data_IF_925110936712
#
_entry.id   IF_925110936712
#
_cell.length_a   1.000
_cell.length_b   1.000
_cell.length_c   1.000
_cell.angle_alpha   90.00
_cell.angle_beta   90.00
_cell.angle_gamma   90.00
#
_symmetry.space_group_name_H-M   'P 1'
#
loop_
_entity.id
_entity.type
_entity.pdbx_description
1 polymer ?
#
# COMPACT_ATOMS: atom_id res chain seq x y z
N UNK A 1 -2.94 -4.69 -8.71
CA UNK A 1 -3.28 -3.31 -9.60
C UNK A 1 -3.57 -4.25 -11.09
N UNK A 2 -4.02 -3.44 -11.00
CA UNK A 2 -4.89 -3.95 -12.79
C UNK A 2 -3.98 -3.83 -14.34
N UNK A 3 -2.99 -2.83 -14.29
CA UNK A 3 -1.96 -2.39 -15.35
C UNK A 3 -0.65 -3.50 -15.22
N UNK A 4 -0.55 -4.83 -14.36
CA UNK A 4 0.66 -5.17 -13.89
C UNK A 4 0.52 -6.42 -14.56
N UNK A 5 2.14 -7.24 -15.02
CA UNK A 5 2.28 -8.20 -15.65
C UNK A 5 3.23 -8.91 -15.05
N UNK A 6 3.00 -9.89 -14.23
CA UNK A 6 3.73 -11.44 -13.70
C UNK A 6 4.80 -11.69 -14.62
N UNK A 7 6.24 -11.79 -13.85
CA UNK A 7 7.11 -12.33 -14.44
C UNK A 7 7.36 -13.81 -14.45
N UNK A 8 7.33 -13.84 -12.77
CA UNK A 8 7.46 -14.98 -12.09
C UNK A 8 7.24 -15.01 -11.04
N UNK A 9 7.20 -16.16 -10.31
CA UNK A 9 7.29 -16.27 -8.72
C UNK A 9 8.69 -17.21 -8.28
N UNK A 10 8.93 -16.58 -7.46
CA UNK A 10 10.33 -16.36 -6.93
C UNK A 10 9.94 -16.75 -5.09
N UNK A 11 10.32 -18.26 -4.42
CA UNK A 11 10.29 -18.75 -2.98
C UNK A 11 8.63 -18.40 -2.74
N UNK A 12 7.49 -18.42 -2.98
CA UNK A 12 6.05 -17.73 -2.85
C UNK A 12 5.74 -16.51 -3.36
N UNK A 13 6.83 -15.40 -3.50
CA UNK A 13 6.48 -14.24 -3.69
C UNK A 13 6.47 -13.82 -5.16
N UNK A 14 4.97 -13.67 -5.48
CA UNK A 14 5.22 -13.22 -7.21
C UNK A 14 5.91 -11.82 -7.73
N UNK A 15 6.68 -11.75 -8.51
CA UNK A 15 7.74 -10.76 -9.18
C UNK A 15 6.32 -10.28 -10.37
N UNK A 16 6.26 -8.93 -10.26
CA UNK A 16 5.16 -8.28 -11.57
C UNK A 16 5.64 -7.20 -11.97
N UNK A 17 5.95 -6.43 -13.49
CA UNK A 17 5.96 -5.65 -14.14
C UNK A 17 4.69 -4.65 -13.96
N UNK A 18 4.55 -3.45 -13.93
CA UNK A 18 3.79 -2.21 -13.98
C UNK A 18 4.12 -1.58 -15.08
N UNK A 19 2.68 -1.42 -16.38
CA UNK A 19 3.06 -1.09 -17.65
C UNK A 19 3.54 0.40 -17.42
N UNK A 20 3.48 0.90 -16.50
CA UNK A 20 4.56 2.01 -16.48
C UNK A 20 6.23 2.15 -16.71
N UNK A 21 6.06 0.80 -16.28
CA UNK A 21 8.23 0.65 -16.53
C UNK A 21 8.37 0.36 -17.45
N UNK A 22 7.74 -0.60 -18.37
CA UNK A 22 7.88 -0.07 -19.91
C UNK A 22 7.91 0.92 -20.72
N UNK A 23 6.91 1.52 -20.23
CA UNK A 23 7.11 3.01 -20.72
C UNK A 23 7.91 3.74 -20.62
N UNK A 24 8.70 3.69 -19.17
CA UNK A 24 10.22 3.95 -18.85
C UNK A 24 11.14 3.60 -19.71
N UNK A 25 11.23 2.16 -19.75
CA UNK A 25 11.88 1.28 -21.20
C UNK A 25 12.19 2.24 -22.11
N UNK A 26 10.82 1.91 -22.57
CA UNK A 26 10.59 2.49 -24.01
C UNK A 26 11.08 4.15 -24.30
N UNK A 27 10.77 5.13 -23.39
CA UNK A 27 11.39 6.40 -23.82
C UNK A 27 13.15 6.38 -23.00
N UNK A 28 13.61 5.54 -22.09
CA UNK A 28 15.29 5.68 -22.46
C UNK A 28 15.78 5.17 -23.80
N UNK A 29 15.41 3.80 -23.93
CA UNK A 29 15.65 3.50 -25.12
C UNK A 29 15.74 4.21 -26.35
N UNK A 30 14.49 5.12 -26.48
CA UNK A 30 13.94 5.84 -27.68
C UNK A 30 14.50 7.33 -27.34
N UNK A 31 15.47 7.96 -26.38
CA UNK A 31 15.96 8.97 -25.70
C UNK A 31 17.80 8.45 -26.20
N UNK A 32 18.08 7.72 -25.66
CA UNK A 32 19.52 7.06 -26.08
C UNK A 32 19.67 6.87 -27.40
N UNK A 33 18.33 6.27 -27.76
CA UNK A 33 18.84 6.12 -29.86
C UNK A 33 18.98 7.49 -30.60
N UNK A 34 18.00 8.37 -29.93
CA UNK A 34 18.55 9.73 -30.42
C UNK A 34 19.68 10.35 -30.01
N UNK A 35 20.25 9.63 -29.45
CA UNK A 35 21.46 10.84 -28.80
C UNK A 35 23.34 10.01 -29.20
N UNK A 36 22.86 8.64 -29.60
CA UNK A 36 23.96 7.77 -30.01
C UNK A 36 23.60 6.42 -30.56
N UNK A 37 22.33 6.47 -31.36
CA UNK A 37 22.15 5.42 -32.28
C UNK A 37 21.82 3.95 -31.38
N UNK A 38 21.74 3.15 -32.39
CA UNK A 38 21.06 2.05 -31.50
C UNK A 38 22.55 1.43 -30.34
N UNK A 39 23.68 1.53 -30.62
CA UNK A 39 24.84 1.17 -29.61
C UNK A 39 24.62 1.68 -28.33
N UNK A 40 23.83 3.02 -28.31
CA UNK A 40 23.45 3.59 -27.13
C UNK A 40 22.25 3.07 -26.38
N UNK A 41 20.98 3.16 -27.41
CA UNK A 41 19.99 2.81 -27.32
C UNK A 41 20.21 1.44 -25.87
N UNK A 42 20.63 0.38 -26.80
CA UNK A 42 21.00 -1.08 -26.33
C UNK A 42 21.82 -0.98 -24.73
N UNK A 43 22.81 -0.03 -25.01
CA UNK A 43 24.01 0.15 -23.44
C UNK A 43 22.44 0.22 -22.36
N UNK A 44 22.31 1.93 -22.16
CA UNK A 44 21.39 1.95 -21.74
C UNK A 44 20.22 1.08 -21.56
N UNK A 45 19.59 0.81 -22.30
CA UNK A 45 18.70 -0.79 -21.78
C UNK A 45 19.28 -1.50 -21.00
N UNK A 46 20.30 -2.36 -21.07
CA UNK A 46 20.62 -3.10 -20.77
C UNK A 46 21.40 -2.96 -19.17
N UNK A 47 22.01 -1.75 -18.87
CA UNK A 47 22.04 -1.00 -17.80
C UNK A 47 20.67 -0.98 -16.88
N UNK A 48 19.66 -0.33 -17.22
CA UNK A 48 18.63 0.05 -16.57
C UNK A 48 17.77 -1.15 -16.26
N UNK A 49 17.54 -2.33 -17.12
CA UNK A 49 17.33 -3.77 -16.44
C UNK A 49 18.34 -4.43 -15.70
N UNK A 50 19.69 -4.22 -15.83
CA UNK A 50 20.48 -5.15 -14.64
C UNK A 50 20.15 -4.15 -13.33
N UNK A 51 19.90 -3.11 -13.69
CA UNK A 51 19.85 -1.91 -12.06
C UNK A 51 18.71 -2.35 -11.49
N UNK A 52 17.34 -2.56 -12.55
CA UNK A 52 16.37 -3.05 -12.04
C UNK A 52 16.48 -4.50 -11.22
N UNK A 53 17.04 -5.43 -12.23
CA UNK A 53 17.75 -6.53 -11.32
C UNK A 53 17.81 -7.13 -10.03
N UNK A 54 19.11 -5.54 -10.05
CA UNK A 54 19.26 -5.29 -8.57
C UNK A 54 18.37 -4.71 -7.27
N UNK A 55 17.68 -3.72 -7.79
CA UNK A 55 16.56 -3.70 -6.73
C UNK A 55 15.50 -4.74 -6.50
N UNK A 56 15.21 -5.62 -7.55
CA UNK A 56 14.49 -6.77 -7.17
C UNK A 56 14.81 -7.65 -6.14
N UNK A 57 16.56 -7.51 -6.05
CA UNK A 57 17.04 -8.44 -5.37
C UNK A 57 17.32 -7.56 -3.86
N UNK A 58 17.10 -6.51 -3.85
CA UNK A 58 17.43 -5.33 -2.75
C UNK A 58 15.83 -5.93 -2.20
N UNK A 59 15.30 -5.86 -2.54
CA UNK A 59 13.08 -5.87 -2.53
C UNK A 59 13.16 -7.19 -1.39
N UNK A 60 14.19 -8.57 -2.72
CA UNK A 60 13.85 -9.76 -1.52
C UNK A 60 14.94 -10.07 -0.41
N UNK A 61 15.78 -8.87 -0.53
CA UNK A 61 17.00 -8.89 0.87
C UNK A 61 15.50 -8.90 2.02
N UNK A 62 15.34 -7.96 1.70
CA UNK A 62 14.12 -7.01 3.00
C UNK A 62 12.86 -8.69 3.23
N UNK A 63 12.10 -9.77 1.85
CA UNK A 63 11.43 -10.01 1.95
C UNK A 63 12.17 -11.57 2.47
N UNK A 64 12.99 -12.37 2.68
CA UNK A 64 13.98 -13.10 2.96
C UNK A 64 13.69 -13.16 4.85
N UNK A 65 14.16 -11.48 5.12
CA UNK A 65 14.61 -11.50 6.60
C UNK A 65 12.95 -11.32 7.03
N UNK A 66 12.04 -10.43 6.48
CA UNK A 66 10.55 -10.51 7.08
C UNK A 66 10.07 -12.15 7.18
N UNK A 67 10.12 -13.01 6.27
CA UNK A 67 10.08 -14.68 6.71
C UNK A 67 10.13 -14.74 7.62
N UNK A 68 11.73 -14.75 8.16
CA UNK A 68 12.23 -15.57 9.12
C UNK A 68 11.45 -14.73 10.35
N UNK A 69 10.42 -14.12 10.76
CA UNK A 69 9.69 -13.35 11.65
C UNK A 69 8.02 -13.65 10.98
N UNK A 70 7.98 -14.52 10.05
CA UNK A 70 6.61 -14.95 10.32
C UNK A 70 5.77 -13.80 9.14
N UNK A 71 6.34 -12.69 8.54
CA UNK A 71 5.68 -11.71 7.47
C UNK A 71 6.13 -12.59 6.26
N UNK A 72 4.49 -12.68 5.66
CA UNK A 72 5.23 -13.00 4.09
C UNK A 72 5.12 -12.21 3.19
N UNK A 73 5.28 -11.88 1.84
CA UNK A 73 5.09 -10.70 0.82
C UNK A 73 4.86 -11.63 -0.28
N UNK A 74 3.33 -10.89 -0.32
CA UNK A 74 2.61 -11.99 -1.27
C UNK A 74 3.02 -11.81 -3.31
N UNK A 75 3.69 -10.24 -3.41
CA UNK A 75 3.78 -9.80 -4.40
C UNK A 75 5.32 -8.70 -4.31
N UNK A 76 5.71 -8.69 -5.56
CA UNK A 76 7.01 -7.73 -5.52
C UNK A 76 6.49 -6.63 -7.05
N UNK A 77 5.90 -5.49 -6.99
CA UNK A 77 5.81 -5.14 -8.39
C UNK A 77 6.75 -3.82 -8.45
N UNK A 78 7.34 -4.29 -9.68
CA UNK A 78 8.58 -3.27 -10.30
C UNK A 78 8.08 -2.12 -10.50
N UNK A 79 7.85 -0.51 -10.60
CA UNK A 79 7.40 0.85 -11.26
C UNK A 79 8.83 1.42 -11.26
N UNK A 80 8.45 2.55 -12.04
CA UNK A 80 9.15 3.34 -12.70
C UNK A 80 10.18 4.18 -11.40
N UNK A 81 9.78 4.38 -10.35
CA UNK A 81 10.33 5.07 -9.13
C UNK A 81 10.80 4.10 -8.28
N UNK A 82 11.05 2.72 -8.03
CA UNK A 82 11.52 1.50 -7.61
C UNK A 82 10.50 0.25 -7.63
N UNK A 83 11.06 -0.68 -6.38
CA UNK A 83 10.13 -1.98 -6.26
C UNK A 83 9.53 -0.89 -5.38
N UNK A 84 8.22 -2.13 -5.52
CA UNK A 84 7.35 -2.29 -4.07
C UNK A 84 7.01 -3.74 -3.51
N UNK A 85 7.14 -3.77 -2.86
CA UNK A 85 6.62 -4.83 -1.62
C UNK A 85 5.52 -5.31 -1.41
N UNK A 86 4.30 -6.12 -1.50
CA UNK A 86 3.51 -5.99 -0.38
C UNK A 86 3.51 -6.96 0.37
N UNK A 87 3.38 -6.75 1.47
CA UNK A 87 4.02 -7.17 2.92
C UNK A 87 2.34 -7.52 3.36
N UNK A 88 2.05 -8.68 3.76
CA UNK A 88 1.03 -8.98 4.66
C UNK A 88 1.13 -8.12 5.93
N UNK A 89 1.52 -7.88 6.73
CA UNK A 89 1.46 -7.28 8.40
C UNK A 89 2.67 -6.85 8.13
N UNK A 90 2.80 -5.44 9.21
CA UNK A 90 4.01 -4.91 9.87
C UNK A 90 4.37 -5.85 10.54
N UNK A 91 6.00 -5.91 11.21
CA UNK A 91 6.53 -6.61 11.86
C UNK A 91 6.42 -6.04 13.69
N UNK A 92 5.84 -7.26 14.43
CA UNK A 92 5.38 -6.54 15.66
C UNK A 92 6.47 -5.73 16.91
N UNK A 93 7.53 -6.49 17.01
CA UNK A 93 8.74 -5.76 17.31
C UNK A 93 9.73 -4.78 16.92
N UNK A 94 9.87 -3.95 17.06
CA UNK A 94 10.58 -2.95 16.71
C UNK A 94 12.08 -3.13 16.27
N UNK A 95 12.77 -4.23 17.14
CA UNK A 95 13.86 -4.86 15.97
C UNK A 95 14.21 -5.76 15.11
N UNK A 96 12.80 -6.47 14.69
CA UNK A 96 12.48 -7.19 13.60
C UNK A 96 12.35 -5.95 12.57
N UNK A 97 11.82 -5.01 12.57
CA UNK A 97 11.53 -4.05 11.97
C UNK A 97 12.68 -3.32 11.38
N UNK A 98 13.44 -2.91 11.89
CA UNK A 98 15.21 -2.42 12.44
C UNK A 98 15.93 -3.48 10.87
N UNK A 99 15.69 -5.00 11.74
CA UNK A 99 16.65 -6.41 10.84
C UNK A 99 15.75 -5.85 9.37
N UNK A 100 14.60 -5.83 9.33
CA UNK A 100 13.93 -6.03 7.89
C UNK A 100 14.48 -5.01 7.19
N UNK A 101 14.28 -3.80 7.77
CA UNK A 101 14.71 -2.22 7.19
C UNK A 101 16.01 -2.11 6.41
N UNK A 102 17.03 -2.82 7.32
CA UNK A 102 18.54 -2.88 6.71
C UNK A 102 18.80 -3.35 6.07
N UNK A 103 17.83 -4.47 5.71
CA UNK A 103 18.59 -5.75 4.56
C UNK A 103 18.21 -5.60 3.42
N UNK A 104 17.72 -4.82 2.81
CA UNK A 104 17.76 -4.55 1.82
C UNK A 104 18.79 -3.86 1.02
N UNK A 105 19.44 -2.57 1.98
CA UNK A 105 20.61 -1.85 1.82
C UNK A 105 21.50 -2.53 1.85
N UNK A 106 22.09 -3.35 2.60
CA UNK A 106 22.98 -4.56 2.74
C UNK A 106 22.98 -5.51 1.31
N UNK A 107 21.91 -5.48 1.59
CA UNK A 107 22.09 -6.52 -0.22
C UNK A 107 22.61 -5.12 -1.60
N UNK A 108 22.21 -4.21 -1.66
CA UNK A 108 22.93 -3.08 -2.32
C UNK A 108 24.30 -3.17 -1.96
N UNK A 109 24.70 -3.01 -0.85
CA UNK A 109 26.42 -3.11 -0.61
C UNK A 109 26.88 -4.30 -1.01
N UNK A 110 26.27 -5.33 -0.92
CA UNK A 110 27.31 -6.59 -1.04
C UNK A 110 27.56 -6.97 -2.88
N UNK A 111 26.52 -6.27 -3.40
CA UNK A 111 26.15 -6.37 -5.29
C UNK A 111 27.96 -5.24 -5.55
N UNK A 112 27.47 -4.06 -4.87
CA UNK A 112 28.58 -3.28 -5.37
C UNK A 112 29.67 -3.70 -4.76
N UNK A 113 29.96 -3.90 -3.63
CA UNK A 113 31.45 -4.96 -3.11
C UNK A 113 31.64 -5.80 -3.96
N UNK A 114 30.80 -6.98 -4.37
CA UNK A 114 31.11 -8.23 -5.47
C UNK A 114 31.71 -7.14 -6.65
N UNK A 115 31.21 -6.24 -7.34
CA UNK A 115 30.99 -5.88 -8.39
C UNK A 115 32.27 -5.08 -8.65
N UNK A 116 32.81 -4.40 -7.31
CA UNK A 116 33.95 -3.60 -7.35
C UNK A 116 35.52 -4.28 -7.15
N UNK A 117 35.26 -5.47 -6.68
CA UNK A 117 36.44 -6.67 -6.36
C UNK A 117 36.24 -7.27 -8.02
N UNK A 118 35.12 -7.21 -9.05
CA UNK A 118 35.73 -8.19 -10.36
C UNK A 118 35.93 -6.64 -11.05
N UNK A 119 35.87 -5.30 -10.74
CA UNK A 119 36.25 -4.52 -12.18
C UNK A 119 37.61 -3.90 -11.01
N UNK A 120 38.52 -4.56 -10.46
CA UNK A 120 39.94 -4.35 -9.50
C UNK A 120 39.94 -2.80 -9.68
N UNK A 121 39.14 -1.83 -9.52
CA UNK A 121 39.49 -0.29 -9.48
C UNK A 121 38.52 0.32 -8.67
N UNK A 122 38.04 0.99 -7.83
CA UNK A 122 37.47 2.05 -7.22
C UNK A 122 38.15 3.40 -7.65
N UNK A 123 37.39 4.23 -8.82
CA UNK A 123 37.92 5.74 -8.75
C UNK A 123 36.18 6.35 -8.42
N UNK A 124 36.12 7.58 -7.57
CA UNK A 124 35.62 8.20 -7.05
C UNK A 124 35.09 9.36 -7.99
N UNK A 125 36.07 9.21 -9.00
CA UNK A 125 35.31 10.39 -10.31
C UNK A 125 34.27 9.40 -10.85
N UNK A 126 34.28 8.16 -11.13
CA UNK A 126 33.03 7.52 -11.73
C UNK A 126 31.93 7.56 -11.56
N UNK A 127 31.54 8.13 -9.94
CA UNK A 127 30.20 8.22 -9.52
C UNK A 127 29.41 9.23 -9.66
N UNK A 128 30.36 10.18 -10.21
CA UNK A 128 29.28 11.40 -11.16
C UNK A 128 29.74 11.09 -12.62
N UNK A 129 29.81 9.86 -13.39
CA UNK A 129 29.52 9.67 -14.91
C UNK A 129 28.80 7.91 -15.08
N UNK A 130 28.05 7.72 -14.24
CA UNK A 130 26.73 6.56 -14.29
C UNK A 130 26.29 6.62 -15.75
N UNK A 131 26.15 7.77 -16.49
CA UNK A 131 25.50 8.24 -17.45
C UNK A 131 26.81 8.04 -18.92
N UNK A 132 27.69 7.73 -18.45
CA UNK A 132 29.15 7.48 -19.77
C UNK A 132 29.44 6.09 -20.37
N UNK A 133 29.25 5.65 -21.42
CA UNK A 133 29.03 4.52 -22.08
C UNK A 133 30.86 4.42 -22.38
N UNK A 134 31.52 4.84 -21.95
CA UNK A 134 32.99 4.66 -21.89
C UNK A 134 33.25 4.26 -20.12
N UNK A 135 32.46 4.19 -19.34
CA UNK A 135 32.88 3.57 -17.95
C UNK A 135 32.16 2.16 -18.27
N UNK A 136 33.16 1.35 -17.70
CA UNK A 136 32.54 -0.25 -17.61
C UNK A 136 30.97 -0.39 -16.77
N UNK A 137 30.37 -1.33 -17.75
CA UNK A 137 29.06 -1.42 -17.05
C UNK A 137 29.05 -1.79 -15.80
N UNK A 138 29.92 -2.91 -15.29
CA UNK A 138 30.16 -3.03 -13.85
C UNK A 138 30.36 -2.17 -13.24
N UNK A 139 31.02 -1.55 -13.51
CA UNK A 139 31.69 0.13 -12.50
C UNK A 139 29.98 1.32 -12.66
N UNK A 140 29.50 1.18 -13.38
CA UNK A 140 28.06 1.86 -13.43
C UNK A 140 27.64 1.36 -12.29
N UNK A 141 27.25 -0.05 -12.69
CA UNK A 141 26.25 -0.82 -11.63
C UNK A 141 26.59 -0.83 -10.16
N UNK A 142 28.05 -1.23 -10.07
CA UNK A 142 28.50 -0.78 -8.51
C UNK A 142 28.23 0.28 -7.99
N UNK A 143 28.31 1.77 -9.17
CA UNK A 143 28.06 2.82 -8.64
C UNK A 143 26.72 3.30 -8.09
N UNK A 144 25.95 2.75 -9.21
CA UNK A 144 24.71 3.01 -8.68
C UNK A 144 23.98 2.39 -7.89
N UNK A 145 24.29 1.02 -7.33
CA UNK A 145 23.48 -0.11 -6.00
C UNK A 145 24.47 0.86 -4.99
N UNK A 146 25.94 1.26 -4.85
CA UNK A 146 26.10 2.04 -3.93
C UNK A 146 25.36 3.53 -3.70
N UNK A 147 25.03 4.34 -4.65
CA UNK A 147 24.04 5.20 -4.55
C UNK A 147 22.78 4.91 -3.63
N UNK A 148 22.12 3.71 -4.11
CA UNK A 148 20.75 3.31 -4.09
C UNK A 148 21.19 2.79 -2.51
N UNK A 149 21.89 1.97 -2.25
CA UNK A 149 22.52 1.95 -0.67
C UNK A 149 22.39 3.38 0.70
N UNK A 150 23.41 4.03 -0.02
CA UNK A 150 23.05 5.08 0.57
C UNK A 150 22.01 6.11 0.73
N UNK A 151 21.37 6.49 -0.40
CA UNK A 151 19.88 6.99 -0.75
C UNK A 151 19.24 6.13 0.55
N UNK A 152 19.02 4.55 0.44
CA UNK A 152 18.03 4.28 0.90
C UNK A 152 18.08 4.27 2.59
N UNK A 153 19.44 4.65 2.95
CA UNK A 153 19.67 4.49 4.42
C UNK A 153 19.78 6.15 4.83
N UNK A 154 19.21 7.54 3.78
CA UNK A 154 18.74 8.57 4.27
C UNK A 154 17.99 8.27 5.58
N UNK A 155 17.97 8.77 6.72
CA UNK A 155 17.01 8.65 8.05
C UNK A 155 15.35 9.16 7.71
N UNK A 156 14.94 9.33 6.47
CA UNK A 156 13.61 9.76 6.08
C UNK A 156 12.75 9.06 5.06
N UNK A 157 11.09 9.31 5.51
CA UNK A 157 10.33 8.21 4.75
C UNK A 157 10.53 9.13 3.24
N UNK A 158 10.14 8.22 2.15
CA UNK A 158 9.96 6.72 2.11
C UNK A 158 10.82 6.11 2.21
N UNK A 159 11.92 6.57 2.61
CA UNK A 159 13.64 4.92 2.48
C UNK A 159 13.26 4.58 3.25
N UNK A 160 14.16 3.40 3.50
CA UNK A 160 14.06 2.28 4.21
C UNK A 160 14.77 2.85 5.60
N UNK A 161 15.79 4.00 5.48
CA UNK A 161 16.62 4.89 6.45
C UNK A 161 15.41 5.51 7.28
N UNK A 162 14.22 5.67 6.89
CA UNK A 162 13.25 6.07 7.43
C UNK A 162 12.39 4.99 8.46
N UNK A 163 12.07 3.95 8.15
CA UNK A 163 12.00 3.00 8.66
C UNK A 163 13.26 2.09 9.56
N UNK A 164 14.52 2.34 9.66
CA UNK A 164 15.06 2.42 10.50
C UNK A 164 15.26 3.24 11.31
N UNK A 165 14.83 4.37 11.24
CA UNK A 165 14.98 5.63 12.46
C UNK A 165 13.69 5.21 13.34
N UNK A 166 12.84 4.80 12.30
CA UNK A 166 10.98 4.54 13.24
C UNK A 166 11.57 3.67 14.12
N UNK A 167 12.12 2.16 13.65
CA UNK A 167 12.56 1.69 14.63
C UNK A 167 13.03 1.91 15.97
N UNK A 168 14.10 2.44 15.76
CA UNK A 168 14.95 2.93 16.70
C UNK A 168 14.85 3.63 17.80
N UNK A 169 13.58 4.94 17.29
CA UNK A 169 13.07 5.76 18.00
C UNK A 169 11.50 4.57 18.81
N UNK A 170 10.98 3.91 18.00
CA UNK A 170 9.77 3.33 18.84
C UNK A 170 9.92 2.07 19.68
N UNK A 171 11.70 1.84 20.20
CA UNK A 171 12.06 0.89 21.23
C UNK A 171 11.61 1.66 22.28
N UNK A 172 11.82 3.12 22.19
CA UNK A 172 11.69 4.21 23.53
C UNK A 172 10.75 4.44 23.51
N UNK A 173 9.88 5.22 22.40
CA UNK A 173 8.86 6.45 22.14
C UNK A 173 7.50 5.65 21.91
N UNK A 174 7.73 4.54 21.65
CA UNK A 174 6.45 3.79 20.87
C UNK A 174 6.22 4.56 19.60
N UNK A 175 5.52 3.28 18.69
CA UNK A 175 5.38 3.60 16.97
C UNK A 175 4.77 4.66 16.72
N UNK A 176 2.97 5.19 17.01
CA UNK A 176 2.91 6.04 16.45
C UNK A 176 3.85 8.00 16.60
N UNK A 177 4.70 7.70 17.81
CA UNK A 177 5.64 9.25 17.97
C UNK A 177 7.02 8.66 17.16
N UNK A 178 7.22 7.98 16.97
CA UNK A 178 8.75 7.34 16.10
C UNK A 178 8.24 7.61 14.80
N UNK A 179 7.05 7.39 14.16
CA UNK A 179 6.68 7.70 13.06
C UNK A 179 6.49 9.16 12.47
N UNK A 180 5.65 9.71 13.58
CA UNK A 180 5.54 10.46 13.30
C UNK A 180 6.83 11.92 13.43
N UNK A 181 7.78 11.37 14.04
CA UNK A 181 9.14 12.23 14.21
C UNK A 181 9.72 11.63 12.78
N UNK A 182 10.06 10.31 12.27
CA UNK A 182 10.33 9.89 11.17
C UNK A 182 10.15 10.82 10.00
N UNK A 183 8.74 10.75 9.57
CA UNK A 183 7.94 11.36 8.67
C UNK A 183 8.29 12.99 8.71
N UNK A 184 8.02 13.40 10.17
CA UNK A 184 8.74 15.13 9.95
C UNK A 184 10.00 15.64 9.38
N UNK A 185 10.88 14.33 9.34
CA UNK A 185 11.99 14.62 9.43
C UNK A 185 12.69 14.28 7.77
N UNK A 186 11.67 13.63 7.10
CA UNK A 186 11.39 13.54 5.74
C UNK A 186 10.58 14.50 5.45
N UNK A 187 9.31 15.01 5.52
CA UNK A 187 9.11 16.35 5.05
C UNK A 187 10.15 17.56 4.86
N UNK A 188 10.71 17.45 6.45
CA UNK A 188 12.03 18.78 6.36
C UNK A 188 12.71 18.76 5.28
N UNK A 189 13.48 17.59 4.97
CA UNK A 189 14.24 17.28 3.52
C UNK A 189 13.32 16.83 2.32
N UNK A 190 12.12 16.84 2.18
CA UNK A 190 11.90 17.25 1.21
C UNK A 190 11.64 18.91 1.14
N UNK A 191 11.73 19.56 1.97
CA UNK A 191 11.36 20.96 1.79
C UNK A 191 12.38 21.25 0.99
N UNK A 192 14.23 21.19 1.66
CA UNK A 192 15.19 21.74 1.29
C UNK A 192 15.27 20.62 0.25
N UNK A 193 14.85 19.56 -0.59
CA UNK A 193 15.42 19.72 -1.89
C UNK A 193 14.64 20.47 -2.68
N UNK A 194 13.14 20.47 -2.09
CA UNK A 194 12.58 21.84 -2.71
C UNK A 194 12.82 22.64 -3.62
N UNK A 195 13.43 23.30 -2.67
CA UNK A 195 14.43 24.47 -2.55
C UNK A 195 15.31 24.36 -3.06
N UNK A 196 16.30 23.59 -3.34
CA UNK A 196 17.52 23.47 -4.21
C UNK A 196 16.69 23.79 -5.17
N UNK A 197 15.83 22.54 -5.74
CA UNK A 197 15.59 22.33 -6.92
C UNK A 197 15.02 23.67 -7.51
N UNK A 198 14.38 24.70 -6.93
CA UNK A 198 14.24 26.18 -7.58
C UNK A 198 15.42 26.95 -8.17
N UNK A 199 16.83 26.59 -7.25
CA UNK A 199 17.74 27.31 -7.98
C UNK A 199 18.38 26.35 -8.66
N UNK A 200 18.22 25.03 -8.98
CA UNK A 200 19.23 24.24 -9.44
C UNK A 200 18.28 23.35 -10.25
N UNK A 201 18.34 21.93 -10.19
CA UNK A 201 17.48 21.45 -11.11
C UNK A 201 16.17 20.80 -10.89
N UNK A 202 14.89 21.64 -12.08
CA UNK A 202 13.47 21.05 -11.05
C UNK A 202 13.25 19.70 -10.99
N UNK A 203 13.73 18.69 -11.62
CA UNK A 203 14.09 17.25 -11.38
C UNK A 203 13.72 17.57 -9.32
N UNK A 204 14.27 17.58 -8.81
CA UNK A 204 14.66 17.96 -7.18
C UNK A 204 13.23 18.68 -7.08
N UNK A 205 12.09 19.10 -7.51
CA UNK A 205 10.94 19.86 -7.28
C UNK A 205 10.36 18.43 -6.80
N UNK A 206 10.15 17.67 -8.23
CA UNK A 206 9.00 16.68 -8.53
C UNK A 206 9.89 15.57 -7.30
N UNK A 207 10.67 15.71 -6.97
CA UNK A 207 11.73 14.27 -6.19
C UNK A 207 10.77 14.75 -4.82
N UNK A 208 11.02 15.70 -4.18
CA UNK A 208 10.68 16.57 -3.04
C UNK A 208 8.96 16.40 -2.54
N UNK A 209 8.21 16.84 -3.74
CA UNK A 209 6.98 16.65 -3.44
C UNK A 209 6.52 15.27 -3.75
N UNK A 210 7.14 13.84 -4.42
CA UNK A 210 7.01 12.45 -3.94
C UNK A 210 7.06 12.09 -2.68
N UNK A 211 8.73 12.78 -1.81
CA UNK A 211 8.57 12.33 -1.22
C UNK A 211 8.19 13.01 0.30
N UNK A 212 7.64 14.30 0.21
CA UNK A 212 6.79 14.65 1.02
C UNK A 212 5.30 13.98 1.48
N UNK A 213 4.96 13.14 0.18
CA UNK A 213 3.33 12.81 -0.09
C UNK A 213 3.72 11.44 0.63
N UNK A 214 4.91 10.96 -0.03
CA UNK A 214 4.91 9.67 0.90
C UNK A 214 5.06 9.49 2.12
N UNK A 215 5.85 10.57 2.39
CA UNK A 215 5.95 10.64 4.17
C UNK A 215 4.21 10.43 4.62
N UNK A 216 3.83 11.74 4.22
CA UNK A 216 2.63 12.20 5.00
C UNK A 216 1.64 10.70 5.04
N UNK A 217 1.63 10.13 3.71
CA UNK A 217 1.15 8.69 3.72
C UNK A 217 1.79 7.79 4.57
N UNK A 218 2.92 7.65 4.79
CA UNK A 218 3.29 7.03 6.04
C UNK A 218 3.03 7.15 7.18
N UNK A 219 3.38 8.06 7.45
CA UNK A 219 2.11 8.46 8.84
C UNK A 219 0.77 8.45 8.95
N UNK A 220 -0.01 9.02 8.12
CA UNK A 220 -1.69 8.32 7.92
C UNK A 220 -1.77 7.31 8.41
N UNK A 221 -0.60 6.23 7.34
CA UNK A 221 -1.10 4.77 7.80
C UNK A 221 -1.00 3.90 8.96
N UNK A 222 0.25 4.53 9.53
CA UNK A 222 0.68 4.22 11.19
C UNK A 222 -0.84 5.22 12.11
N UNK A 223 -1.11 5.71 11.72
CA UNK A 223 -1.85 6.58 12.68
C UNK A 223 -3.38 5.55 12.67
N UNK A 224 -3.59 4.96 11.09
CA UNK A 224 -4.80 4.35 11.24
C UNK A 224 -4.56 2.68 11.63
N UNK A 225 -3.73 2.04 11.45
CA UNK A 225 -3.25 1.32 12.61
C UNK A 225 -3.50 1.34 13.71
N UNK A 226 -2.61 2.11 14.33
CA UNK A 226 -2.94 2.33 15.76
C UNK A 226 -4.22 2.79 16.70
N UNK A 227 -4.73 3.56 15.38
CA UNK A 227 -6.26 3.70 16.15
C UNK A 227 -7.19 2.24 16.30
N UNK A 228 -7.06 1.84 15.09
CA UNK A 228 -7.78 0.47 14.91
C UNK A 228 -7.30 -0.64 16.13
N UNK A 229 -5.90 -0.48 16.61
CA UNK A 229 -5.41 -1.77 17.63
C UNK A 229 -6.52 -2.34 18.60
N UNK A 230 -5.94 -2.87 19.01
CA UNK A 230 -6.90 -3.76 20.22
C UNK A 230 -8.47 -3.79 19.75
N UNK A 231 -9.10 -2.81 18.71
CA UNK A 231 -10.80 -2.75 18.77
C UNK A 231 -10.45 -4.38 17.61
N UNK A 232 -12.13 -4.54 17.77
CA UNK A 232 -12.84 -6.05 17.13
C UNK A 232 -14.03 -5.23 16.37
N UNK A 233 -14.10 -5.93 15.08
CA UNK A 233 -15.36 -4.85 14.03
C UNK A 233 -16.54 -4.91 14.99
N UNK A 234 -16.78 -5.87 15.98
CA UNK A 234 -18.15 -5.13 16.47
C UNK A 234 -18.32 -3.99 17.24
N UNK A 235 -16.72 -3.29 17.73
CA UNK A 235 -16.74 -2.12 18.14
C UNK A 235 -16.57 -0.87 17.06
N UNK A 236 -16.60 -1.22 15.96
CA UNK A 236 -16.37 -0.30 14.78
C UNK A 236 -17.77 0.03 13.95
N UNK A 237 -18.27 -1.72 13.70
CA UNK A 237 -19.79 -1.66 13.04
C UNK A 237 -20.78 -1.32 13.23
N UNK A 238 -21.77 -0.70 12.44
CA UNK A 238 -22.98 -0.22 12.32
C UNK A 238 -23.94 -1.25 12.88
N UNK A 239 -24.96 -1.38 14.15
CA UNK A 239 -25.74 -2.22 14.33
C UNK A 239 -27.13 -1.70 14.13
N UNK A 240 -27.30 -0.68 13.73
CA UNK A 240 -28.55 0.06 13.20
C UNK A 240 -29.11 0.04 12.09
N UNK A 241 -29.06 -0.98 10.87
CA UNK A 241 -29.43 -0.45 9.36
C UNK A 241 -30.56 -1.24 9.38
N UNK A 242 -31.05 -0.59 7.96
CA UNK A 242 -31.65 -1.26 7.06
C UNK A 242 -31.17 -2.84 6.33
N UNK A 243 -31.77 -3.66 6.03
CA UNK A 243 -31.23 -4.95 5.10
C UNK A 243 -32.69 -5.11 3.98
N UNK A 244 -32.17 -5.61 2.81
CA UNK A 244 -33.37 -6.12 1.52
C UNK A 244 -33.23 -7.40 1.72
N UNK A 245 -34.36 -8.45 1.77
CA UNK A 245 -34.61 -9.49 1.80
C UNK A 245 -34.26 -9.53 -0.09
N UNK A 246 -34.09 -10.82 -0.22
CA UNK A 246 -33.44 -11.60 -1.77
C UNK A 246 -34.18 -11.07 -2.50
N UNK A 247 -35.82 -10.91 -2.66
CA UNK A 247 -36.92 -10.88 -2.97
C UNK A 247 -37.13 -9.37 -3.41
N UNK A 248 -36.89 -8.89 -2.62
CA UNK A 248 -37.06 -6.81 -2.97
C UNK A 248 -36.84 -6.61 -4.24
N UNK A 249 -37.34 -5.85 -4.47
CA UNK A 249 -37.72 -4.94 -5.83
C UNK A 249 -36.84 -3.56 -5.40
N UNK A 250 -36.46 -2.88 -6.75
CA UNK A 250 -35.93 -1.57 -6.85
C UNK A 250 -36.33 -0.73 -5.87
N UNK A 251 -38.01 -0.95 -6.65
CA UNK A 251 -39.09 0.07 -5.44
C UNK A 251 -39.21 0.00 -3.67
N UNK A 252 -38.44 -1.15 -3.01
CA UNK A 252 -38.19 -1.63 -1.78
C UNK A 252 -37.17 -0.89 -0.98
N UNK A 253 -35.78 -0.68 -2.38
CA UNK A 253 -34.02 -0.13 -2.11
C UNK A 253 -34.74 1.36 -2.22
N UNK A 254 -35.55 2.22 -3.36
CA UNK A 254 -35.17 3.61 -2.86
C UNK A 254 -36.64 3.70 -2.16
N UNK A 255 -36.75 3.20 -1.36
CA UNK A 255 -38.23 3.47 -0.10
C UNK A 255 -37.15 3.81 0.97
N UNK A 256 -36.59 2.50 0.98
CA UNK A 256 -34.89 2.28 2.20
C UNK A 256 -34.42 3.29 2.34
N UNK A 257 -33.89 3.77 0.99
CA UNK A 257 -32.88 4.84 0.91
C UNK A 257 -33.08 6.02 1.32
N UNK A 258 -34.76 6.88 0.96
CA UNK A 258 -35.08 7.72 1.32
C UNK A 258 -35.81 7.68 2.40
N UNK A 259 -35.85 6.55 3.54
CA UNK A 259 -36.15 6.76 4.65
C UNK A 259 -35.56 6.28 5.60
N UNK A 260 -34.01 6.13 5.18
CA UNK A 260 -32.67 6.62 5.96
C UNK A 260 -31.59 7.19 5.42
N UNK A 261 -31.11 7.45 6.48
CA UNK A 261 -29.70 8.43 5.88
C UNK A 261 -28.43 6.94 5.24
N UNK A 262 -28.90 5.87 5.10
CA UNK A 262 -27.76 4.72 5.42
C UNK A 262 -27.83 4.96 3.38
N UNK A 263 -26.22 4.57 2.94
CA UNK A 263 -25.34 4.50 1.87
C UNK A 263 -25.80 2.76 1.20
N UNK A 264 -25.48 1.95 2.21
CA UNK A 264 -25.08 0.53 1.81
C UNK A 264 -26.14 -0.09 2.44
N UNK A 265 -26.72 -0.98 1.86
CA UNK A 265 -28.14 -2.30 2.11
C UNK A 265 -27.60 -3.67 1.82
N UNK A 266 -27.23 -4.09 2.96
CA UNK A 266 -27.01 -5.56 2.68
C UNK A 266 -28.59 -6.24 2.02
N UNK A 267 -28.36 -7.30 1.52
CA UNK A 267 -28.86 -8.25 0.58
C UNK A 267 -29.01 -9.74 1.70
N UNK A 268 -30.10 -10.06 1.95
CA UNK A 268 -29.81 -11.25 3.02
C UNK A 268 -31.11 -12.13 2.22
N UNK A 269 -30.50 -13.00 2.79
CA UNK A 269 -31.45 -15.18 2.75
C UNK A 269 -32.70 -14.91 3.39
N UNK A 270 -33.69 -15.76 3.93
CA UNK A 270 -33.92 -15.89 4.71
C UNK A 270 -33.80 -16.72 5.73
N UNK A 271 -32.45 -16.91 6.01
CA UNK A 271 -31.78 -17.18 7.77
C UNK A 271 -31.11 -16.10 7.79
N UNK A 272 -31.17 -15.03 7.27
CA UNK A 272 -30.49 -13.92 7.75
C UNK A 272 -29.05 -13.91 6.86
N UNK A 273 -28.61 -14.43 6.30
CA UNK A 273 -27.15 -14.46 5.89
C UNK A 273 -26.47 -13.45 4.59
N UNK A 274 -26.38 -12.37 4.68
CA UNK A 274 -25.74 -12.01 3.46
C UNK A 274 -25.37 -12.44 2.27
N UNK A 275 -26.00 -12.40 1.33
CA UNK A 275 -25.79 -12.85 -0.12
C UNK A 275 -25.48 -11.75 -0.85
N UNK A 276 -25.52 -10.40 -0.94
CA UNK A 276 -25.12 -9.81 -1.78
C UNK A 276 -25.13 -7.96 -0.87
N UNK A 277 -24.81 -6.86 -1.66
CA UNK A 277 -24.91 -5.40 -1.04
C UNK A 277 -25.13 -4.70 -2.49
N UNK A 278 -26.36 -3.87 -1.44
CA UNK A 278 -26.51 -2.77 -2.63
C UNK A 278 -26.02 -1.60 -2.00
N UNK A 279 -25.36 -0.83 -2.72
CA UNK A 279 -24.98 0.44 -2.68
C UNK A 279 -25.68 1.45 -3.33
N UNK A 280 -25.82 2.97 -2.73
CA UNK A 280 -26.77 4.00 -3.24
C UNK A 280 -26.45 3.90 -4.87
N UNK A 281 -25.12 4.08 -5.40
CA UNK A 281 -24.41 4.27 -6.46
C UNK A 281 -25.52 2.87 -7.34
N UNK A 282 -25.36 1.59 -7.04
CA UNK A 282 -25.76 0.62 -7.62
C UNK A 282 -27.99 1.07 -8.11
N UNK A 283 -28.21 1.64 -6.79
CA UNK A 283 -29.66 1.66 -6.84
C UNK A 283 -29.60 2.93 -8.14
N UNK A 284 -28.89 3.98 -8.03
CA UNK A 284 -29.17 5.28 -9.00
C UNK A 284 -28.99 4.76 -10.25
N UNK A 285 -27.64 3.58 -10.49
CA UNK A 285 -28.24 2.99 -11.79
C UNK A 285 -29.06 2.14 -12.44
N UNK A 286 -29.66 1.27 -11.38
CA UNK A 286 -30.64 0.62 -11.48
C UNK A 286 -31.89 1.42 -11.71
N UNK A 287 -32.33 2.46 -11.72
CA UNK A 287 -32.79 3.61 -11.82
C UNK A 287 -33.58 3.96 -13.60
N UNK A 288 -32.17 3.90 -13.84
CA UNK A 288 -31.69 4.65 -15.85
C UNK A 288 -32.37 3.46 -16.47
N UNK A 289 -32.08 2.43 -16.02
CA UNK A 289 -32.09 0.96 -17.24
C UNK A 289 -33.23 -0.35 -16.78
N UNK A 290 -33.84 -0.23 -15.49
CA UNK A 290 -34.97 -0.89 -14.69
C UNK A 290 -35.93 -0.95 -14.53
N UNK A 291 -36.65 -1.19 -14.12
CA UNK A 291 -38.41 -1.27 -13.95
C UNK A 291 -38.20 -0.91 -12.59
N UNK A 292 -39.29 -0.44 -12.10
CA UNK A 292 -39.53 -0.37 -10.50
C UNK A 292 -39.69 -2.05 -10.33
N UNK A 293 -40.46 -2.96 -10.64
CA UNK A 293 -40.38 -4.74 -9.85
C UNK A 293 -39.32 -5.44 -10.29
N UNK A 294 -38.22 -4.50 -10.89
CA UNK A 294 -37.04 -5.37 -10.94
C UNK A 294 -36.32 -5.71 -9.65
N UNK A 295 -35.93 -7.26 -9.67
CA UNK A 295 -35.56 -7.83 -8.32
C UNK A 295 -34.48 -7.23 -8.31
N UNK A 296 -33.54 -6.98 -6.83
CA UNK A 296 -32.24 -6.51 -6.02
C UNK A 296 -30.98 -7.64 -6.35
N UNK A 297 -31.44 -8.73 -6.52
CA UNK A 297 -30.61 -9.93 -6.88
C UNK A 297 -29.84 -9.45 -7.80
N UNK A 298 -30.78 -8.88 -9.09
CA UNK A 298 -30.60 -8.61 -10.15
C UNK A 298 -28.94 -7.84 -10.81
N UNK A 299 -28.85 -7.00 -9.67
CA UNK A 299 -28.31 -5.76 -9.64
C UNK A 299 -27.16 -5.42 -8.43
N UNK A 300 -27.65 -5.78 -7.33
CA UNK A 300 -26.84 -6.24 -6.34
C UNK A 300 -25.61 -6.73 -6.83
N UNK A 301 -24.46 -6.14 -5.80
CA UNK A 301 -22.94 -6.50 -5.84
C UNK A 301 -22.99 -7.91 -4.82
N UNK A 302 -22.49 -8.89 -5.75
CA UNK A 302 -21.93 -10.61 -5.01
C UNK A 302 -20.65 -11.08 -6.36
N UNK A 303 -20.02 -11.75 -5.17
CA UNK A 303 -20.13 -12.35 -3.63
C UNK A 303 -19.50 -10.67 -3.23
N UNK A 304 -20.20 -10.67 -2.06
CA UNK A 304 -19.50 -9.86 -1.06
C UNK A 304 -18.49 -10.81 -0.06
N UNK A 305 -17.99 -9.83 0.48
CA UNK A 305 -16.93 -10.06 1.56
C UNK A 305 -18.05 -9.41 3.39
N UNK A 306 -17.54 -10.57 4.00
CA UNK A 306 -17.93 -11.05 5.40
C UNK A 306 -17.15 -10.75 6.09
N UNK A 307 -17.03 -10.10 7.09
CA UNK A 307 -16.19 -10.06 8.31
C UNK A 307 -16.58 -10.27 9.33
N UNK A 308 -16.02 -11.21 9.92
CA UNK A 308 -16.51 -11.71 11.95
C UNK A 308 -16.55 -11.00 12.45
N UNK A 309 -17.48 -10.68 13.84
CA UNK A 309 -17.71 -9.59 14.22
C UNK A 309 -16.54 -9.51 15.54
N UNK A 310 -15.87 -10.32 16.00
CA UNK A 310 -15.07 -11.30 16.95
C UNK A 310 -13.62 -10.37 16.18
N UNK A 311 -13.51 -10.12 14.99
CA UNK A 311 -12.16 -10.78 14.53
C UNK A 311 -11.51 -8.91 14.70
N UNK A 312 -10.22 -8.93 14.71
CA UNK A 312 -9.45 -7.98 15.47
C UNK A 312 -9.46 -6.85 14.32
N UNK A 313 -9.46 -5.75 14.22
CA UNK A 313 -10.29 -4.76 13.05
C UNK A 313 -8.59 -4.00 12.50
N UNK A 314 -7.31 -3.88 13.51
CA UNK A 314 -6.25 -4.01 12.56
C UNK A 314 -5.91 -4.79 11.74
N UNK A 315 -6.23 -5.65 11.59
CA UNK A 315 -6.07 -6.97 10.30
C UNK A 315 -7.09 -7.17 9.43
N UNK A 316 -8.06 -6.04 9.48
CA UNK A 316 -8.86 -6.06 8.14
C UNK A 316 -8.82 -4.79 7.72
N UNK A 317 -8.35 -3.66 8.63
CA UNK A 317 -8.41 -2.04 8.10
C UNK A 317 -7.55 -2.12 6.21
N UNK A 318 -6.25 -2.70 6.43
CA UNK A 318 -5.89 -2.96 4.74
C UNK A 318 -6.22 -3.99 3.92
N UNK A 319 -6.94 -4.28 4.24
CA UNK A 319 -7.71 -5.10 3.34
C UNK A 319 -9.09 -4.41 2.72
N UNK A 320 -9.50 -3.80 3.76
CA UNK A 320 -10.80 -3.23 3.66
C UNK A 320 -10.30 -1.23 2.13
N UNK A 321 -9.45 -1.06 3.10
CA UNK A 321 -8.98 -0.16 2.18
C UNK A 321 -8.23 -0.37 0.68
N UNK A 322 -7.66 -1.40 0.68
CA UNK A 322 -6.78 -1.48 -0.51
C UNK A 322 -8.03 -2.38 -1.51
N UNK A 323 -9.02 -2.81 -0.89
CA UNK A 323 -10.17 -3.59 -2.03
C UNK A 323 -10.80 -2.39 -2.28
N UNK A 324 -11.12 -1.33 -1.96
CA UNK A 324 -11.97 0.13 -2.21
C UNK A 324 -13.30 -0.61 -1.88
N UNK A 325 -13.75 -1.31 -1.17
CA UNK A 325 -15.07 -1.93 -0.60
C UNK A 325 -16.13 -0.30 -0.31
N UNK A 326 -16.78 -0.74 -0.92
CA UNK A 326 -17.91 0.41 -0.41
C UNK A 326 -18.22 0.18 1.39
N UNK A 327 -18.59 -1.38 1.39
CA UNK A 327 -18.85 -1.59 3.42
C UNK A 327 -18.38 -3.37 2.70
N UNK A 328 -18.34 -3.81 4.19
CA UNK A 328 -18.68 -5.05 4.82
C UNK A 328 -19.56 -5.32 5.37
N UNK A 329 -20.28 -6.73 5.04
CA UNK A 329 -21.25 -6.98 5.98
C UNK A 329 -20.75 -7.84 7.15
N UNK A 330 -20.67 -7.77 8.57
CA UNK A 330 -20.28 -8.37 9.82
C UNK A 330 -21.34 -9.36 9.88
N UNK A 331 -20.61 -10.63 10.58
CA UNK A 331 -21.77 -11.87 10.70
C UNK A 331 -21.46 -12.03 11.85
N UNK A 332 -21.89 -13.25 12.72
CA UNK A 332 -21.81 -13.63 13.75
C UNK A 332 -20.98 -15.52 13.48
N UNK A 333 -20.93 -15.82 14.68
CA UNK A 333 -20.56 -17.51 14.56
C UNK A 333 -21.08 -18.33 13.92
N UNK A 334 -22.71 -18.22 13.52
CA UNK A 334 -23.37 -18.95 12.58
C UNK A 334 -23.56 -18.26 11.49
N UNK A 335 -23.19 -17.14 10.74
CA UNK A 335 -23.14 -16.53 9.91
C UNK A 335 -24.05 -15.82 9.63
N UNK A 336 -25.06 -15.55 11.15
CA UNK A 336 -26.14 -14.51 10.40
C UNK A 336 -25.73 -12.90 10.54
N UNK A 337 -26.09 -11.74 9.67
CA UNK A 337 -25.87 -10.76 9.85
C UNK A 337 -26.47 -10.18 10.92
N UNK A 338 -24.91 -9.03 11.44
CA UNK A 338 -25.24 -8.56 13.18
C UNK A 338 -24.73 -7.25 13.26
N UNK A 339 -24.19 -7.01 11.99
CA UNK A 339 -23.76 -5.58 11.99
C UNK A 339 -23.38 -5.00 10.19
N UNK A 340 -22.87 -3.72 9.59
CA UNK A 340 -21.82 -2.94 8.38
C UNK A 340 -21.16 -2.33 9.06
N UNK A 341 -19.90 -2.74 8.13
CA UNK A 341 -18.93 -1.86 8.47
C UNK A 341 -18.33 -1.08 7.13
N UNK A 342 -19.01 0.22 7.20
CA UNK A 342 -18.68 0.54 6.33
C UNK A 342 -17.20 2.05 6.22
N UNK A 343 -16.56 2.59 5.22
CA UNK A 343 -16.07 3.24 5.40
C UNK A 343 -16.18 4.98 6.42
N UNK A 344 -17.56 5.29 6.28
CA UNK A 344 -17.56 6.40 7.31
C UNK A 344 -17.67 5.97 8.75
N UNK A 345 -17.97 4.34 9.26
CA UNK A 345 -18.04 4.06 10.59
C UNK A 345 -16.52 3.94 10.62
N UNK A 346 -15.97 3.62 10.01
CA UNK A 346 -14.39 3.42 10.41
C UNK A 346 -13.56 5.03 10.32
N UNK A 347 -13.80 5.59 9.28
CA UNK A 347 -13.08 7.50 9.55
C UNK A 347 -13.91 7.93 11.05
N UNK A 348 -15.14 7.35 11.37
CA UNK A 348 -15.51 8.69 12.71
C UNK A 348 -14.73 7.81 13.84
N UNK A 349 -14.60 6.34 13.88
CA UNK A 349 -14.18 5.99 14.64
C UNK A 349 -12.70 6.22 15.05
N UNK A 350 -12.06 5.94 14.25
CA UNK A 350 -10.78 6.37 14.37
C UNK A 350 -10.49 8.06 14.30
N UNK A 351 -11.27 9.15 14.16
CA UNK A 351 -11.44 10.46 14.58
C UNK A 351 -11.65 10.64 15.69
N UNK A 352 -12.29 9.66 16.60
CA UNK A 352 -13.19 9.61 17.88
C UNK A 352 -11.14 9.08 18.85
N UNK A 353 -10.74 8.19 18.44
CA UNK A 353 -10.19 7.36 19.17
C UNK A 353 -8.19 8.62 18.56
N UNK A 354 -8.14 8.99 17.91
CA UNK A 354 -7.22 10.33 17.47
C UNK A 354 -7.28 11.50 18.80
N UNK A 355 -8.73 11.64 18.77
CA UNK A 355 -9.08 12.71 19.79
C UNK A 355 -8.92 12.54 21.11
N UNK A 356 -9.78 11.29 21.27
CA UNK A 356 -9.59 10.88 23.12
C UNK A 356 -8.66 9.37 22.43
N UNK A 357 -7.38 9.04 22.74
CA UNK A 357 -7.05 7.88 22.94
C UNK A 357 -7.46 6.75 23.93
N UNK A 358 -8.45 7.97 24.94
CA UNK A 358 -8.33 6.82 25.97
C UNK A 358 -10.35 6.60 25.89
N UNK A 359 -10.60 6.70 24.95
CA UNK A 359 -11.84 6.18 25.03
C UNK A 359 -12.27 5.11 24.54
N UNK A 360 -12.79 4.20 25.26
CA UNK A 360 -13.78 3.02 25.57
C UNK A 360 -14.71 2.77 24.25
N UNK A 361 -14.48 2.01 23.16
CA UNK A 361 -15.82 1.53 22.35
C UNK A 361 -16.25 0.62 23.17
N UNK A 362 -17.47 0.56 23.55
CA UNK A 362 -18.20 -0.94 23.67
C UNK A 362 -18.91 -1.32 22.35
N UNK A 363 -18.69 -2.74 22.57
CA UNK A 363 -19.56 -3.47 21.35
C UNK A 363 -21.17 -3.19 21.36
N UNK A 364 -21.55 -1.93 20.22
CA UNK A 364 -22.83 -2.73 20.30
C UNK A 364 -23.99 -3.29 20.49
N UNK A 365 -24.62 -3.50 21.14
CA UNK A 365 -25.67 -4.43 21.46
C UNK A 365 -26.05 -4.84 20.01
N UNK A 366 -26.02 -6.23 19.76
CA UNK A 366 -26.69 -7.10 18.50
C UNK A 366 -27.75 -6.22 17.85
N UNK A 367 -27.82 -5.49 16.97
CA UNK A 367 -29.42 -5.13 16.19
C UNK A 367 -30.04 -5.91 16.17
N UNK A 368 -31.33 -6.17 16.88
CA UNK A 368 -32.22 -6.93 15.45
C UNK A 368 -32.77 -5.97 14.17
N UNK A 369 -32.34 -6.53 13.15
CA UNK A 369 -32.67 -5.90 11.99
C UNK A 369 -34.35 -5.28 12.36
N UNK A 370 -34.57 -4.21 11.97
CA UNK A 370 -36.08 -3.88 11.90
C UNK A 370 -36.62 -4.33 10.57
N UNK A 371 -37.36 -5.30 10.63
CA UNK A 371 -37.97 -5.92 9.15
C UNK A 371 -39.06 -4.37 9.19
#
# INVERSE_FOLDING_TARGET
MRWSLTIGRFGGTAVKIHVTFLLLLAWIGFSAWQQGGPAAARDSLVFIVLLFVCVVLHEFGHILVARRYGVQAAEVTLLPIGGVASMQALPEKPSQEFAIAIAGPAVNFAIALVLLLLVGSFNSADLARLDDPRVSLLARLADANLFLAIFNLIPAFPMDGGRVLRALLAMKLGRARATRIAASIGQAFAFLLGFLGLFGNPLLIFIAIFIYVAAAGEAQMTAIHESARGLSVAQAMETRFASLPADARLADAVDGLLATAQQEFPVVDAFNKPIGLLTREDIFAALKDRDRDAAVAGFMRAPIETLRDAAPLETIVDQFLQQGAPAACVVDRDGALVGVLGRQNLAEMMMIKSMRPDWRFEPAPAGRSST
#
